data_IF_868198743453
#
_entry.id   IF_868198743453
#
_cell.length_a   1.000
_cell.length_b   1.000
_cell.length_c   1.000
_cell.angle_alpha   90.00
_cell.angle_beta   90.00
_cell.angle_gamma   90.00
#
_symmetry.space_group_name_H-M   'P 1'
#
loop_
_entity.id
_entity.type
_entity.pdbx_description
1 polymer ?
#
# COMPACT_ATOMS: atom_id res chain seq x y z
N UNK A 1 9.86 6.94 0.96
CA UNK A 1 9.41 5.61 1.10
C UNK A 1 7.70 5.69 1.64
N UNK A 2 6.73 5.83 0.73
CA UNK A 2 5.50 5.63 1.17
C UNK A 2 4.69 4.31 0.85
N UNK A 3 3.78 4.01 2.09
CA UNK A 3 2.98 3.31 1.87
C UNK A 3 1.37 2.87 1.64
N UNK A 4 0.78 2.96 0.48
CA UNK A 4 -0.40 2.80 0.31
C UNK A 4 -1.09 1.57 0.39
N UNK A 5 -2.49 1.78 1.27
CA UNK A 5 -2.63 0.85 2.12
C UNK A 5 -4.19 0.55 1.66
N UNK A 6 -5.06 -0.17 0.98
CA UNK A 6 -6.30 -0.15 0.76
C UNK A 6 -7.21 1.00 1.09
N UNK A 7 -6.67 1.21 -0.71
CA UNK A 7 -7.80 2.69 -1.27
C UNK A 7 -7.58 2.24 -2.56
N UNK A 8 -8.58 2.95 -2.90
CA UNK A 8 -8.93 2.84 -4.69
C UNK A 8 -8.40 3.59 -5.49
N UNK A 9 -7.47 4.57 -5.05
CA UNK A 9 -6.66 6.22 -5.33
C UNK A 9 -7.43 6.37 -6.31
N UNK A 10 -8.37 6.66 -5.81
CA UNK A 10 -9.67 7.88 -7.06
C UNK A 10 -9.67 9.05 -6.39
N UNK A 11 -9.37 9.09 -4.63
CA UNK A 11 -10.09 10.43 -3.92
C UNK A 11 -8.78 10.92 -3.72
N UNK A 12 -8.50 12.39 -4.30
CA UNK A 12 -7.62 13.45 -3.65
C UNK A 12 -8.15 14.17 -2.35
N UNK A 13 -6.40 14.43 -1.55
CA UNK A 13 -5.17 14.83 -1.77
C UNK A 13 -4.54 13.76 -2.35
N UNK A 14 -5.36 12.43 -1.50
CA UNK A 14 -4.62 10.96 -1.01
C UNK A 14 -3.72 10.67 -2.17
N UNK A 15 -5.09 10.51 -3.52
CA UNK A 15 -4.66 9.41 -4.41
C UNK A 15 -2.98 10.41 -5.11
N UNK A 16 -3.31 11.35 -4.55
CA UNK A 16 -1.46 11.91 -4.99
C UNK A 16 -0.72 12.14 -4.83
N UNK A 17 -0.42 11.66 -3.33
CA UNK A 17 0.69 11.57 -2.87
C UNK A 17 1.70 10.07 -3.02
N UNK A 18 1.05 9.63 -3.66
CA UNK A 18 1.94 8.03 -4.55
C UNK A 18 3.31 9.20 -5.28
N UNK A 19 2.36 9.83 -6.26
CA UNK A 19 2.67 10.31 -7.43
C UNK A 19 4.05 11.37 -7.17
N UNK A 20 4.60 12.09 -5.95
CA UNK A 20 5.14 13.42 -5.36
C UNK A 20 5.94 12.68 -4.92
N UNK A 21 5.87 11.27 -4.34
CA UNK A 21 6.91 10.75 -3.84
C UNK A 21 7.80 10.19 -4.77
N UNK A 22 7.41 9.33 -5.71
CA UNK A 22 8.07 9.05 -6.80
C UNK A 22 8.57 10.42 -7.60
N UNK A 23 7.94 11.14 -7.96
CA UNK A 23 8.81 12.23 -8.96
C UNK A 23 10.08 12.87 -8.18
N UNK A 24 9.53 12.72 -6.17
CA UNK A 24 10.53 13.04 -5.74
C UNK A 24 11.88 12.17 -5.53
N UNK A 25 11.95 11.07 -6.39
CA UNK A 25 12.98 9.73 -6.50
C UNK A 25 12.73 9.08 -5.14
N UNK A 26 11.38 9.10 -4.38
CA UNK A 26 11.20 7.92 -3.27
C UNK A 26 10.48 6.75 -4.01
N UNK A 27 10.14 5.94 -2.95
CA UNK A 27 9.60 4.34 -3.31
C UNK A 27 8.27 4.25 -2.59
N UNK A 28 7.30 3.92 -3.69
CA UNK A 28 6.01 3.45 -3.14
C UNK A 28 5.75 1.86 -2.89
N UNK A 29 5.34 2.01 -2.07
CA UNK A 29 4.39 0.05 -1.83
C UNK A 29 2.82 0.32 -1.89
N UNK A 30 2.40 -0.27 -2.79
CA UNK A 30 1.08 -0.64 -2.63
C UNK A 30 0.61 -2.01 -2.12
N UNK A 31 -0.29 -2.09 -1.05
CA UNK A 31 -0.90 -3.03 -0.57
C UNK A 31 -2.42 -2.93 -0.75
N UNK A 32 -3.06 -4.00 -1.16
CA UNK A 32 -4.42 -3.88 -1.84
C UNK A 32 -4.84 -5.29 -2.15
N UNK A 33 -6.09 -5.44 -2.07
CA UNK A 33 -7.04 -6.76 -1.68
C UNK A 33 -6.69 -7.27 -3.42
N UNK A 34 -7.01 -6.54 -4.40
CA UNK A 34 -6.87 -6.51 -5.67
C UNK A 34 -5.98 -5.11 -6.36
N UNK A 35 -5.29 -5.56 -7.78
CA UNK A 35 -5.12 -4.41 -8.66
C UNK A 35 -5.93 -3.16 -9.31
N UNK A 36 -5.07 -2.50 -8.78
CA UNK A 36 -6.39 -0.87 -9.12
C UNK A 36 -5.41 -0.55 -10.51
N UNK A 37 -6.18 0.48 -10.80
CA UNK A 37 -5.41 1.57 -12.17
C UNK A 37 -3.74 2.36 -11.82
N UNK A 38 -3.93 2.61 -10.24
CA UNK A 38 -3.63 3.70 -9.72
C UNK A 38 -2.10 2.37 -9.84
N UNK A 39 -1.74 1.26 -10.11
CA UNK A 39 -0.85 0.41 -9.86
C UNK A 39 0.07 -0.02 -10.69
N UNK A 40 0.02 0.30 -11.77
CA UNK A 40 0.82 0.11 -13.03
C UNK A 40 2.32 0.98 -12.97
N UNK A 41 2.48 1.81 -12.19
CA UNK A 41 4.14 2.67 -12.20
C UNK A 41 4.49 2.15 -10.64
N UNK A 42 4.00 1.45 -9.34
CA UNK A 42 4.88 1.21 -8.58
C UNK A 42 5.59 0.68 -7.91
N UNK A 43 6.84 0.81 -7.42
CA UNK A 43 8.17 -0.04 -6.83
C UNK A 43 7.55 -1.17 -6.10
N UNK A 44 6.63 -1.44 -5.79
CA UNK A 44 6.48 -3.00 -4.97
C UNK A 44 4.47 -2.76 -4.99
N UNK A 45 4.32 -3.76 -5.42
CA UNK A 45 2.64 -4.49 -5.26
C UNK A 45 2.43 -5.49 -4.31
N UNK A 46 1.59 -5.84 -3.41
CA UNK A 46 1.07 -6.74 -2.45
C UNK A 46 0.15 -6.84 -2.62
N UNK A 47 -0.48 -7.99 -3.13
CA UNK A 47 -1.84 -8.37 -3.04
C UNK A 47 -2.59 -9.09 -2.02
N UNK A 48 -3.52 -9.02 -1.45
CA UNK A 48 -4.14 -9.61 -0.42
C UNK A 48 -4.59 -8.79 0.90
N UNK A 49 -4.91 -9.54 1.88
CA UNK A 49 -5.35 -8.45 2.93
C UNK A 49 -4.07 -7.95 3.66
N UNK A 50 -4.47 -6.81 3.82
CA UNK A 50 -3.21 -5.89 4.57
C UNK A 50 -3.05 -6.36 5.64
N UNK A 51 -3.82 -6.68 6.75
CA UNK A 51 -3.39 -8.09 7.72
C UNK A 51 -2.42 -8.73 7.99
N UNK A 52 -2.11 -9.48 6.59
CA UNK A 52 -1.33 -10.32 6.46
C UNK A 52 0.02 -9.63 6.13
N UNK A 53 -0.26 -9.13 4.87
CA UNK A 53 0.76 -9.03 3.66
C UNK A 53 1.16 -7.47 4.06
N UNK A 54 0.73 -6.69 5.06
CA UNK A 54 2.10 -5.63 5.74
C UNK A 54 2.64 -6.22 6.47
N UNK A 55 2.15 -6.89 7.58
CA UNK A 55 3.57 -7.71 8.57
C UNK A 55 4.25 -8.64 8.10
N UNK A 56 4.27 -9.38 6.71
CA UNK A 56 5.00 -10.28 5.92
C UNK A 56 5.95 -9.29 5.58
N UNK A 57 5.77 -7.81 4.64
CA UNK A 57 6.36 -6.96 4.55
C UNK A 57 7.70 -6.02 5.23
N UNK A 58 7.00 -6.07 6.57
CA UNK A 58 7.85 -5.33 7.15
C UNK A 58 8.55 -6.24 8.50
N UNK A 59 8.48 -7.62 8.41
CA UNK A 59 9.16 -8.37 8.86
C UNK A 59 8.77 -8.10 10.38
N UNK A 60 7.53 -7.79 10.64
CA UNK A 60 6.53 -8.01 12.19
C UNK A 60 5.79 -9.16 12.30
N UNK A 61 5.68 -9.05 13.70
CA UNK A 61 4.81 -10.06 13.81
C UNK A 61 3.52 -9.56 14.41
N UNK A 62 2.44 -9.53 13.76
CA UNK A 62 1.25 -8.92 13.71
C UNK A 62 0.09 -9.65 14.65
N UNK A 63 -0.10 -8.95 16.09
CA UNK A 63 -0.76 -10.07 16.68
C UNK A 63 -2.07 -10.07 16.23
N UNK A 64 -2.45 -11.20 16.72
CA UNK A 64 -3.68 -11.53 16.43
C UNK A 64 -4.58 -10.79 17.16
N UNK A 65 -5.66 -9.82 16.75
CA UNK A 65 -6.51 -9.59 17.66
C UNK A 65 -7.44 -9.87 17.73
N UNK A 66 -8.12 -10.78 18.37
CA UNK A 66 -9.95 -11.79 18.52
C UNK A 66 -10.65 -10.18 18.36
N UNK A 67 -10.99 -10.43 17.45
CA UNK A 67 -12.35 -9.37 17.68
C UNK A 67 -13.43 -9.53 18.69
N UNK A 68 -14.04 -9.26 19.24
CA UNK A 68 -14.64 -10.02 20.47
C UNK A 68 -16.20 -9.50 20.00
#
# INVERSE_FOLDING_TARGET
MCLVIGTSSVVYPAAGFADVVQDNGGKVAVFNVEASQGDQNVDFLFLGPCEKTLGEALGIEVPIVRET
#
